data_IF_360563545721
#
_entry.id   IF_360563545721
#
_cell.length_a   1.000
_cell.length_b   1.000
_cell.length_c   1.000
_cell.angle_alpha   90.00
_cell.angle_beta   90.00
_cell.angle_gamma   90.00
#
_symmetry.space_group_name_H-M   'P 1'
#
loop_
_entity.id
_entity.type
_entity.pdbx_description
1 polymer ?
#
# COMPACT_ATOMS: atom_id res chain seq x y z
N UNK A 1 11.27 17.21 -2.98
CA UNK A 1 10.35 17.59 -2.25
C UNK A 1 9.83 16.14 -1.91
N UNK A 2 10.17 15.12 -0.62
CA UNK A 2 9.52 13.96 -0.23
C UNK A 2 8.47 14.47 0.48
N UNK A 3 7.02 13.81 -0.13
CA UNK A 3 5.73 14.60 0.59
C UNK A 3 5.82 13.21 1.69
N UNK A 4 5.91 14.18 2.77
CA UNK A 4 5.20 13.19 4.85
C UNK A 4 4.14 12.23 3.97
N UNK A 5 4.75 10.84 4.40
CA UNK A 5 4.49 9.73 4.69
C UNK A 5 3.37 10.29 5.96
N UNK A 6 2.29 11.04 6.19
CA UNK A 6 1.75 11.27 7.02
C UNK A 6 0.26 10.04 6.60
N UNK A 7 0.87 8.58 6.94
CA UNK A 7 0.10 7.61 6.82
C UNK A 7 -0.19 7.10 8.69
N UNK A 8 -1.43 7.33 8.76
CA UNK A 8 -1.91 6.95 10.07
C UNK A 8 -1.87 5.17 10.06
N UNK A 9 -0.95 4.81 10.92
CA UNK A 9 -0.33 3.77 11.25
C UNK A 9 -1.31 2.89 11.05
N UNK A 10 -2.64 3.05 11.60
CA UNK A 10 -3.93 1.68 11.04
C UNK A 10 -3.91 1.60 10.22
N UNK A 11 -3.18 2.02 9.06
CA UNK A 11 -3.77 1.95 7.61
C UNK A 11 -2.19 0.68 6.68
N UNK A 12 -1.83 0.23 7.25
CA UNK A 12 -0.76 -0.94 7.01
C UNK A 12 -0.65 -2.16 7.93
N UNK A 13 -1.06 -3.37 7.61
CA UNK A 13 -0.36 -4.67 8.06
C UNK A 13 0.36 -4.50 8.76
N UNK A 14 1.65 -4.37 8.66
CA UNK A 14 3.11 -4.31 9.63
C UNK A 14 3.05 -3.54 10.55
N UNK A 15 1.69 -2.70 11.08
CA UNK A 15 1.91 -1.81 12.45
C UNK A 15 -0.05 -2.17 12.84
N UNK A 16 -0.51 -3.06 11.50
CA UNK A 16 -2.07 -3.32 12.51
C UNK A 16 -1.96 -4.55 13.02
N UNK A 17 -2.46 -4.64 14.79
CA UNK A 17 -2.93 -5.89 15.35
C UNK A 17 -3.85 -6.95 14.52
N UNK A 18 -5.18 -6.12 13.73
CA UNK A 18 -6.28 -6.68 13.27
C UNK A 18 -6.68 -7.34 11.70
N UNK A 19 -4.88 -7.21 11.57
CA UNK A 19 -4.62 -8.53 10.25
C UNK A 19 -4.42 -9.61 10.40
N UNK A 20 -5.18 -10.83 9.63
CA UNK A 20 -4.85 -11.97 10.05
C UNK A 20 -3.78 -12.77 9.43
N UNK A 21 -2.96 -13.33 10.10
CA UNK A 21 -1.52 -14.34 9.57
C UNK A 21 -1.77 -14.63 8.09
N UNK A 22 -0.98 -14.26 7.35
CA UNK A 22 -0.89 -14.57 6.03
C UNK A 22 -0.82 -13.70 5.19
N UNK A 23 -1.69 -12.16 5.16
CA UNK A 23 -1.37 -11.37 4.41
C UNK A 23 -0.17 -10.70 4.46
N UNK A 24 -0.34 -9.94 3.55
CA UNK A 24 0.93 -8.36 3.36
C UNK A 24 -0.25 -7.48 2.93
N UNK A 25 0.57 -5.96 3.20
CA UNK A 25 0.10 -4.82 2.49
C UNK A 25 0.79 -4.57 1.24
N UNK A 26 0.19 -3.98 0.26
CA UNK A 26 0.40 -4.28 -0.66
C UNK A 26 0.34 -2.35 -1.17
N UNK A 27 1.24 -1.89 -1.19
CA UNK A 27 1.40 -0.38 -1.80
C UNK A 27 1.49 -0.83 -3.56
N UNK A 28 0.18 -0.83 -4.40
CA UNK A 28 0.06 -0.39 -5.72
C UNK A 28 -0.14 0.90 -6.34
N UNK A 29 1.33 1.16 -7.40
CA UNK A 29 1.18 2.77 -8.01
C UNK A 29 0.82 2.98 -8.95
N UNK A 30 0.15 4.07 -9.40
CA UNK A 30 -0.82 4.08 -10.29
C UNK A 30 -0.53 6.13 -11.11
N UNK A 31 -0.65 5.97 -11.95
CA UNK A 31 -0.61 7.48 -12.75
C UNK A 31 -1.65 8.43 -11.50
N UNK A 32 -1.13 9.10 -11.33
CA UNK A 32 -1.43 10.52 -10.31
C UNK A 32 -3.21 10.60 -11.17
N UNK A 33 -4.30 10.75 -10.12
CA UNK A 33 -5.87 10.90 -10.74
C UNK A 33 -6.28 9.85 -10.93
N UNK A 34 -5.86 8.60 -11.70
CA UNK A 34 -6.27 7.62 -11.77
C UNK A 34 -6.89 6.45 -10.52
N UNK A 35 -5.93 6.69 -9.72
CA UNK A 35 -6.29 5.83 -8.54
C UNK A 35 -7.65 5.62 -7.77
N UNK A 36 -8.84 6.16 -8.41
CA UNK A 36 -9.88 5.88 -8.17
C UNK A 36 -10.48 4.31 -9.32
N UNK A 37 -10.24 4.62 -10.23
CA UNK A 37 -10.11 3.60 -11.29
C UNK A 37 -9.25 1.95 -11.15
N UNK A 38 -8.14 2.33 -10.26
CA UNK A 38 -7.13 1.47 -10.06
C UNK A 38 -7.84 0.96 -8.49
N UNK A 39 -8.50 1.63 -7.38
CA UNK A 39 -9.19 1.00 -6.46
C UNK A 39 -10.19 0.24 -6.75
N UNK A 40 -10.64 0.75 -7.94
CA UNK A 40 -12.40 -0.21 -8.19
C UNK A 40 -11.98 -1.21 -9.08
N UNK A 41 -11.08 -1.39 -9.59
CA UNK A 41 -10.41 -2.61 -10.38
C UNK A 41 -9.93 -3.61 -9.34
N UNK A 42 -9.11 -3.02 -8.04
CA UNK A 42 -8.92 -3.89 -7.38
C UNK A 42 -9.91 -4.77 -6.29
N UNK A 43 -11.20 -3.50 -6.30
CA UNK A 43 -12.15 -3.91 -5.13
C UNK A 43 -12.93 -5.05 -5.97
N UNK A 44 -13.33 -4.79 -7.38
CA UNK A 44 -14.14 -5.70 -7.89
C UNK A 44 -13.08 -6.94 -8.26
N UNK A 45 -11.62 -7.39 -8.54
CA UNK A 45 -11.35 -8.39 -9.11
C UNK A 45 -10.96 -8.74 -7.70
N UNK A 46 -10.99 -8.69 -6.42
CA UNK A 46 -10.61 -9.15 -5.17
C UNK A 46 -11.60 -9.39 -4.05
N UNK A 47 -12.33 -8.30 -4.19
CA UNK A 47 -13.26 -8.23 -2.69
C UNK A 47 -13.73 -9.30 -1.78
N UNK A 48 -13.76 -10.64 -2.58
CA UNK A 48 -13.60 -11.60 -1.67
C UNK A 48 -12.39 -12.15 -0.93
N UNK A 49 -11.47 -11.57 -1.17
CA UNK A 49 -10.20 -12.36 -0.61
C UNK A 49 -9.51 -11.06 0.07
N UNK A 50 -9.87 -10.10 0.08
CA UNK A 50 -9.24 -8.61 0.66
C UNK A 50 -9.09 -8.79 2.66
N UNK A 51 -8.14 -8.43 2.75
CA UNK A 51 -8.63 -8.04 4.50
C UNK A 51 -8.71 -6.92 4.84
N UNK A 52 -9.96 -6.10 5.10
CA UNK A 52 -10.05 -4.70 5.35
C UNK A 52 -10.24 -3.87 4.01
N UNK A 53 -9.78 -2.44 4.37
CA UNK A 53 -10.32 -1.26 3.33
C UNK A 53 -9.34 -1.11 1.86
N UNK A 54 -9.96 -0.90 1.09
CA UNK A 54 -8.52 -0.53 0.10
C UNK A 54 -8.64 1.20 0.16
N UNK A 55 -7.23 1.68 0.34
CA UNK A 55 -7.04 2.97 0.31
C UNK A 55 -6.30 3.57 -0.34
N UNK A 56 -6.93 4.37 -0.97
CA UNK A 56 -6.89 5.42 -2.06
C UNK A 56 -5.53 6.56 -1.48
N UNK A 57 -4.24 7.05 -1.83
CA UNK A 57 -3.48 8.13 -1.59
C UNK A 57 -3.13 8.57 -2.80
N UNK A 58 -2.50 9.96 -3.13
CA UNK A 58 -1.82 10.42 -4.24
C UNK A 58 -1.22 9.55 -5.02
N UNK A 59 -1.02 8.93 -5.85
CA UNK A 59 -0.56 7.86 -6.90
C UNK A 59 -0.34 6.87 -6.30
N UNK A 60 -1.13 6.27 -4.90
CA UNK A 60 -0.83 5.32 -4.52
C UNK A 60 -2.36 4.40 -4.00
N UNK A 61 -2.40 3.37 -3.97
CA UNK A 61 -3.18 2.24 -3.43
C UNK A 61 -2.70 1.39 -2.65
N UNK A 62 -3.38 1.18 -1.40
CA UNK A 62 -2.96 0.51 -0.03
C UNK A 62 -3.81 -0.76 -0.24
N UNK A 63 -3.78 -1.82 0.64
CA UNK A 63 -4.62 -2.86 0.55
C UNK A 63 -3.60 -3.97 1.20
N UNK A 64 -4.64 -5.05 2.08
CA UNK A 64 -3.95 -5.91 2.48
C UNK A 64 -4.45 -7.41 1.80
N UNK A 65 -3.69 -7.87 1.13
CA UNK A 65 -4.05 -9.52 0.29
C UNK A 65 -2.93 -10.61 1.00
N UNK A 66 -3.91 -11.85 0.25
CA UNK A 66 -3.12 -13.30 0.91
C UNK A 66 -1.72 -13.26 0.13
N UNK A 67 -0.87 -13.29 0.85
CA UNK A 67 0.77 -13.50 0.59
C UNK A 67 0.95 -14.53 -0.85
N UNK A 68 0.16 -15.72 -0.26
CA UNK A 68 0.32 -17.27 -1.26
C UNK A 68 -0.43 -16.81 -2.73
N UNK A 69 -1.13 -15.66 -2.60
CA UNK A 69 -1.84 -14.97 -3.44
C UNK A 69 -1.04 -14.08 -4.82
N UNK A 70 -0.25 -13.62 -4.02
CA UNK A 70 0.34 -11.97 -4.57
C UNK A 70 1.08 -11.93 -5.72
N UNK A 71 1.54 -12.72 -6.21
CA UNK A 71 2.04 -13.39 -7.70
C UNK A 71 0.64 -13.10 -8.73
N UNK A 72 -0.25 -13.54 -8.45
CA UNK A 72 -1.22 -12.95 -9.21
C UNK A 72 -2.01 -11.70 -9.44
N UNK A 73 -1.59 -10.40 -8.72
CA UNK A 73 -1.76 -9.22 -8.80
C UNK A 73 -0.99 -8.36 -10.06
N UNK A 74 0.30 -9.00 -10.21
CA UNK A 74 0.97 -7.73 -11.99
C UNK A 74 0.48 -8.78 -12.80
N UNK A 75 -0.47 -9.89 -12.73
CA UNK A 75 -1.57 -10.87 -14.29
C UNK A 75 -2.95 -10.05 -14.33
N UNK A 76 -2.99 -9.58 -13.19
CA UNK A 76 -4.89 -9.33 -12.97
C UNK A 76 -5.35 -7.93 -13.25
N UNK A 77 -4.28 -7.36 -12.73
CA UNK A 77 -4.06 -5.69 -12.51
C UNK A 77 -3.57 -5.14 -13.26
N UNK A 78 -4.40 -3.82 -14.27
CA UNK A 78 -4.30 -3.18 -15.53
C UNK A 78 -4.05 -1.81 -15.50
N UNK A 79 -4.37 -1.28 -14.11
CA UNK A 79 -4.44 0.12 -13.88
C UNK A 79 -3.24 0.65 -13.11
N UNK A 80 -2.50 -0.82 -12.53
CA UNK A 80 -1.45 -0.01 -11.68
C UNK A 80 0.05 -0.16 -12.58
N UNK A 81 0.74 0.21 -11.83
CA UNK A 81 2.41 0.93 -12.99
C UNK A 81 2.96 -0.22 -12.52
N UNK A 82 3.26 -0.51 -10.87
CA UNK A 82 3.93 -1.23 -10.20
C UNK A 82 3.00 -1.30 -8.59
N UNK A 83 3.71 -3.08 -8.49
CA UNK A 83 3.51 -3.48 -6.95
C UNK A 83 4.15 -4.00 -6.54
N UNK A 84 4.47 -3.01 -4.68
CA UNK A 84 4.94 -3.11 -3.70
C UNK A 84 5.04 -4.06 -2.59
N UNK A 85 6.06 -4.76 -2.29
CA UNK A 85 5.19 -5.62 -0.49
C UNK A 85 5.94 -4.58 0.12
N UNK A 86 4.68 -4.29 1.13
CA UNK A 86 5.47 -3.14 2.61
C UNK A 86 5.32 -3.82 3.47
N UNK A 87 7.30 -4.64 3.61
CA UNK A 87 7.47 -5.05 4.82
C UNK A 87 7.98 -4.25 6.04
N UNK A 88 7.64 -2.99 6.29
CA UNK A 88 8.11 -2.15 7.41
C UNK A 88 7.78 -0.79 6.90
N UNK A 89 7.38 -0.08 8.08
CA UNK A 89 6.95 1.71 8.22
C UNK A 89 7.86 1.65 9.31
N UNK A 90 9.14 2.52 9.06
CA UNK A 90 9.48 3.15 10.37
C UNK A 90 9.16 5.10 10.38
N UNK A 91 8.23 5.09 11.28
CA UNK A 91 7.78 6.64 11.87
C UNK A 91 9.32 7.34 12.06
N UNK A 92 9.74 8.47 11.55
CA UNK A 92 10.43 9.39 11.91
C UNK A 92 12.34 9.14 11.93
N UNK A 93 12.87 8.84 10.91
CA UNK A 93 14.31 8.68 10.62
C UNK A 93 14.52 9.96 11.26
N UNK A 94 15.63 10.20 12.52
CA UNK A 94 16.14 11.79 12.80
C UNK A 94 17.21 12.03 11.42
N UNK A 95 16.72 13.48 10.52
CA UNK A 95 17.37 13.55 9.42
C UNK A 95 18.30 14.40 10.67
N UNK A 96 19.33 14.17 11.75
CA UNK A 96 20.39 14.84 12.02
C UNK A 96 21.34 15.54 11.02
N UNK A 97 20.78 16.93 10.50
CA UNK A 97 21.76 18.03 9.82
C UNK A 97 22.35 18.13 10.67
N UNK A 98 23.98 17.27 11.00
CA UNK A 98 24.74 18.23 11.31
C UNK A 98 25.02 19.44 10.50
N UNK A 99 24.71 20.62 11.19
CA UNK A 99 24.98 21.84 10.25
C UNK A 99 26.35 22.09 11.26
N UNK A 100 27.63 21.96 10.90
CA UNK A 100 28.71 22.36 11.32
C UNK A 100 28.73 23.55 10.70
N UNK A 101 28.40 24.36 11.59
CA UNK A 101 28.94 25.98 11.40
C UNK A 101 30.09 26.47 12.44
#
# INVERSE_FOLDING_TARGET
MALPLDLPLSEIQGLREDVPQGYVTIEATSVTGFEGATKMEIEDRFSNILSGPVVKRQGRILFDFPLEQVERLPQELRTVDNVYLLIALESGIPFQSQSTV
#
